data_IF_561215944951
#
_entry.id   IF_561215944951
#
_cell.length_a   1.000
_cell.length_b   1.000
_cell.length_c   1.000
_cell.angle_alpha   90.00
_cell.angle_beta   90.00
_cell.angle_gamma   90.00
#
_symmetry.space_group_name_H-M   'P 1'
#
loop_
_entity.id
_entity.type
_entity.pdbx_description
1 polymer ?
#
# COMPACT_ATOMS: atom_id res chain seq x y z
N UNK A 1 -36.56 -53.20 -37.42
CA UNK A 1 -36.08 -54.10 -37.12
C UNK A 1 -35.26 -54.18 -36.08
N UNK A 2 -35.54 -54.73 -34.95
CA UNK A 2 -34.57 -55.60 -33.82
C UNK A 2 -34.42 -57.13 -33.95
N UNK A 3 -33.76 -57.72 -33.42
CA UNK A 3 -33.31 -58.36 -32.38
C UNK A 3 -32.36 -58.01 -31.76
N UNK A 4 -32.36 -57.44 -30.13
CA UNK A 4 -32.57 -58.72 -29.27
C UNK A 4 -31.16 -59.83 -28.89
N UNK A 5 -30.49 -60.08 -27.73
CA UNK A 5 -30.88 -60.61 -26.68
C UNK A 5 -29.82 -60.24 -25.47
N UNK A 6 -30.45 -60.33 -24.68
CA UNK A 6 -29.33 -59.85 -23.39
C UNK A 6 -28.78 -61.30 -22.26
N UNK A 7 -28.54 -60.87 -21.18
CA UNK A 7 -29.15 -60.89 -20.18
C UNK A 7 -27.76 -60.59 -19.02
N UNK A 8 -28.60 -59.98 -18.01
CA UNK A 8 -27.73 -59.25 -16.49
C UNK A 8 -26.85 -60.82 -15.68
N UNK A 9 -26.23 -60.31 -14.78
CA UNK A 9 -26.27 -60.47 -13.68
C UNK A 9 -25.73 -59.28 -12.37
N UNK A 10 -26.01 -59.18 -11.26
CA UNK A 10 -25.53 -58.84 -9.95
C UNK A 10 -24.30 -59.59 -9.41
N UNK A 11 -23.78 -58.53 -8.82
CA UNK A 11 -23.14 -58.18 -7.54
C UNK A 11 -21.81 -56.92 -6.74
N UNK A 12 -22.77 -56.35 -6.47
CA UNK A 12 -22.77 -55.80 -4.98
C UNK A 12 -21.61 -55.22 -4.18
N UNK A 13 -21.43 -54.31 -3.60
CA UNK A 13 -20.64 -53.53 -2.52
C UNK A 13 -19.26 -54.55 -2.07
N UNK A 14 -18.40 -53.83 -1.96
CA UNK A 14 -17.86 -52.94 -0.84
C UNK A 14 -16.69 -51.55 -0.86
N UNK A 15 -16.35 -51.50 0.21
CA UNK A 15 -15.75 -49.97 0.10
C UNK A 15 -14.26 -50.26 0.10
N UNK A 16 -13.26 -49.41 0.06
CA UNK A 16 -11.96 -48.61 0.54
C UNK A 16 -12.13 -47.24 -0.33
N UNK A 17 -11.89 -46.51 0.87
CA UNK A 17 -11.53 -44.78 0.43
C UNK A 17 -10.02 -45.15 0.72
N UNK A 18 -9.80 -43.80 0.07
CA UNK A 18 -8.45 -43.51 0.24
C UNK A 18 -8.81 -41.44 -0.51
N UNK A 19 -8.89 -41.04 0.19
CA UNK A 19 -8.88 -39.37 0.53
C UNK A 19 -7.30 -39.31 0.50
N UNK A 20 -6.19 -38.91 -0.79
CA UNK A 20 -5.27 -38.07 -1.10
C UNK A 20 -5.54 -36.61 -0.42
N UNK A 21 -4.80 -36.84 0.59
CA UNK A 21 -5.00 -35.26 1.51
C UNK A 21 -3.17 -34.78 0.72
N UNK A 22 -2.80 -33.86 -0.05
CA UNK A 22 -1.79 -33.51 -0.66
C UNK A 22 -2.28 -32.24 0.61
N UNK A 23 -1.37 -31.92 1.97
CA UNK A 23 -0.76 -30.69 2.07
C UNK A 23 -0.08 -29.58 1.41
N UNK A 24 -0.76 -28.22 1.59
CA UNK A 24 0.19 -27.57 1.38
C UNK A 24 1.24 -27.02 2.53
N UNK A 25 2.50 -26.64 2.01
CA UNK A 25 3.78 -26.13 3.08
C UNK A 25 2.93 -25.35 4.15
N UNK A 26 2.92 -25.96 5.65
CA UNK A 26 2.98 -25.04 6.55
C UNK A 26 3.51 -24.09 7.16
N UNK A 27 3.44 -22.72 6.76
CA UNK A 27 4.42 -21.70 6.89
C UNK A 27 4.33 -22.03 8.94
N UNK A 28 4.64 -22.28 9.91
CA UNK A 28 4.96 -22.00 11.32
C UNK A 28 4.86 -20.78 11.93
N UNK A 29 3.81 -20.47 12.08
CA UNK A 29 3.32 -19.35 13.17
C UNK A 29 3.11 -20.02 14.28
N UNK A 30 4.09 -20.07 15.13
CA UNK A 30 3.43 -20.18 16.91
C UNK A 30 4.01 -18.48 17.46
N UNK A 31 3.60 -18.13 17.81
CA UNK A 31 3.23 -16.59 18.56
C UNK A 31 2.36 -17.40 19.88
N UNK A 32 3.62 -17.41 20.94
CA UNK A 32 3.22 -17.47 22.22
C UNK A 32 3.12 -15.56 22.76
N UNK A 33 1.79 -15.69 22.96
CA UNK A 33 1.77 -13.96 23.63
C UNK A 33 1.53 -13.90 25.01
N UNK A 34 2.15 -13.13 26.13
CA UNK A 34 1.68 -13.17 26.97
C UNK A 34 0.73 -11.93 27.49
N UNK A 35 -0.19 -12.17 28.38
CA UNK A 35 -1.47 -11.03 28.44
C UNK A 35 -1.50 -10.07 28.70
N UNK A 36 -1.88 -8.68 28.92
CA UNK A 36 -1.71 -7.83 29.23
C UNK A 36 -2.49 -7.45 30.74
N UNK A 37 -2.29 -7.23 32.19
CA UNK A 37 -3.55 -6.83 32.71
C UNK A 37 -4.56 -5.91 32.45
N UNK A 38 -5.74 -5.94 33.05
CA UNK A 38 -7.02 -5.22 32.83
C UNK A 38 -6.81 -4.51 34.03
N UNK A 39 -7.50 -3.20 33.70
CA UNK A 39 -8.78 -2.08 33.68
C UNK A 39 -8.15 -0.60 33.86
N UNK A 40 -9.16 0.53 33.43
CA UNK A 40 -9.48 1.21 33.96
C UNK A 40 -11.00 1.68 33.13
N UNK A 41 -11.95 2.20 34.30
CA UNK A 41 -13.36 2.37 34.01
C UNK A 41 -13.14 4.24 33.95
N UNK A 42 -14.06 4.54 32.97
CA UNK A 42 -15.72 5.28 33.51
C UNK A 42 -15.12 6.96 33.74
N UNK A 43 -15.24 7.95 32.87
CA UNK A 43 -16.25 8.52 33.00
C UNK A 43 -16.11 10.40 31.84
N UNK A 44 -16.93 10.12 31.12
CA UNK A 44 -18.35 11.15 31.11
C UNK A 44 -18.35 12.43 31.35
N UNK A 45 -18.13 13.34 30.47
CA UNK A 45 -19.62 14.34 30.49
C UNK A 45 -19.32 15.45 29.60
N UNK A 46 -20.23 15.40 28.29
CA UNK A 46 -20.97 16.95 28.13
C UNK A 46 -19.93 18.31 27.37
N UNK A 47 -20.51 18.50 26.49
CA UNK A 47 -19.97 19.95 25.67
C UNK A 47 -21.25 20.96 26.27
N UNK A 48 -21.54 22.37 25.83
CA UNK A 48 -20.98 23.16 24.84
C UNK A 48 -21.04 24.48 24.65
N UNK A 49 -20.84 25.46 24.52
CA UNK A 49 -21.42 27.20 23.78
C UNK A 49 -19.84 27.70 23.40
N UNK A 50 -20.05 28.48 22.28
CA UNK A 50 -20.89 29.34 21.56
C UNK A 50 -20.36 30.69 20.87
N UNK A 51 -20.23 31.22 20.23
CA UNK A 51 -20.21 32.48 19.74
C UNK A 51 -19.23 33.15 19.24
N UNK A 52 -18.76 33.31 17.94
CA UNK A 52 -19.24 34.64 17.32
C UNK A 52 -18.58 35.64 16.59
N UNK A 53 -18.61 35.76 15.36
CA UNK A 53 -17.96 36.75 14.20
C UNK A 53 -18.16 38.10 14.54
N UNK A 54 -17.53 39.11 14.58
CA UNK A 54 -17.91 40.01 13.15
C UNK A 54 -16.67 40.54 12.67
N UNK A 55 -16.85 40.61 11.01
CA UNK A 55 -17.45 41.30 9.92
C UNK A 55 -16.61 42.72 9.27
N UNK A 56 -16.93 42.66 8.06
CA UNK A 56 -16.29 43.73 6.96
C UNK A 56 -15.45 44.42 6.92
N UNK A 57 -14.87 44.80 5.62
CA UNK A 57 -14.21 46.08 5.23
C UNK A 57 -13.77 45.87 3.27
N UNK A 58 -14.44 46.93 2.88
CA UNK A 58 -14.66 46.81 1.51
C UNK A 58 -13.50 47.69 0.88
N UNK A 59 -13.10 47.37 -0.78
CA UNK A 59 -13.36 48.47 -2.13
C UNK A 59 -11.70 48.64 -2.37
N UNK A 60 -11.73 48.72 -3.49
CA UNK A 60 -10.53 48.99 -4.45
C UNK A 60 -11.05 50.73 -5.22
N UNK A 61 -10.20 51.38 -5.97
CA UNK A 61 -9.18 50.67 -6.97
C UNK A 61 -8.18 51.61 -7.43
N UNK A 62 -7.24 51.46 -8.34
CA UNK A 62 -6.47 52.67 -8.60
C UNK A 62 -5.03 51.66 -9.99
N UNK A 63 -5.68 51.98 -11.55
CA UNK A 63 -4.61 52.46 -12.30
C UNK A 63 -3.67 51.85 -12.76
N UNK A 64 -3.26 51.40 -14.20
CA UNK A 64 -2.45 51.75 -15.33
C UNK A 64 -1.29 52.28 -15.41
N UNK A 65 -0.41 51.70 -16.37
CA UNK A 65 0.60 52.49 -16.74
C UNK A 65 1.95 51.47 -17.36
N UNK A 66 2.59 51.24 -18.52
CA UNK A 66 4.00 51.45 -18.79
C UNK A 66 4.40 50.26 -19.47
N UNK A 67 4.54 49.75 -20.52
CA UNK A 67 5.88 49.28 -21.06
C UNK A 67 6.87 50.27 -21.32
N UNK A 68 8.12 50.13 -21.34
CA UNK A 68 8.60 49.93 -22.79
C UNK A 68 9.71 48.59 -23.13
N UNK A 69 9.89 48.30 -24.23
CA UNK A 69 10.85 46.95 -24.70
C UNK A 69 12.49 47.78 -24.53
N UNK A 70 13.16 46.69 -24.46
CA UNK A 70 14.93 46.91 -24.34
C UNK A 70 14.99 45.03 -25.12
N UNK A 71 15.91 45.37 -25.84
CA UNK A 71 16.48 44.07 -26.48
C UNK A 71 17.33 42.78 -25.97
N UNK A 72 16.69 41.85 -26.30
CA UNK A 72 17.17 40.49 -26.38
C UNK A 72 18.61 40.38 -27.18
N UNK A 73 19.87 40.21 -26.61
CA UNK A 73 21.34 40.04 -27.41
C UNK A 73 21.43 38.21 -27.24
N UNK A 74 21.54 37.94 -27.70
CA UNK A 74 22.22 36.43 -27.80
C UNK A 74 23.53 35.92 -26.80
N UNK A 75 22.84 35.24 -25.97
CA UNK A 75 23.75 34.74 -25.30
C UNK A 75 23.78 33.22 -25.19
N UNK A 76 24.47 32.63 -25.67
CA UNK A 76 24.45 30.87 -25.98
C UNK A 76 25.01 30.42 -24.21
N UNK A 77 23.72 29.85 -23.73
CA UNK A 77 23.76 29.22 -22.67
C UNK A 77 25.20 27.94 -22.38
N UNK A 78 25.98 28.25 -21.56
CA UNK A 78 26.49 27.19 -20.83
C UNK A 78 25.56 26.71 -19.75
N UNK A 79 24.66 25.57 -19.97
CA UNK A 79 23.73 24.50 -19.62
C UNK A 79 25.00 24.81 -17.78
N UNK A 80 24.29 25.48 -17.60
CA UNK A 80 24.64 25.24 -15.53
C UNK A 80 23.95 23.37 -14.99
N UNK A 81 24.79 22.26 -14.87
CA UNK A 81 24.35 21.12 -14.60
C UNK A 81 23.50 21.87 -13.03
N UNK A 82 22.17 21.74 -13.14
CA UNK A 82 21.18 22.42 -11.83
C UNK A 82 21.88 20.83 -10.59
N UNK A 83 22.28 21.98 -9.70
CA UNK A 83 23.16 21.00 -8.70
C UNK A 83 21.92 20.56 -8.25
N UNK A 84 21.87 19.10 -7.38
CA UNK A 84 21.05 18.47 -6.97
C UNK A 84 20.95 19.22 -5.46
N UNK A 85 20.01 19.90 -4.85
CA UNK A 85 19.52 20.43 -3.56
C UNK A 85 20.32 19.59 -2.58
N UNK A 86 20.47 18.53 -2.26
CA UNK A 86 20.85 16.87 -1.53
C UNK A 86 22.44 16.96 -1.68
N UNK A 87 23.36 17.96 -2.00
CA UNK A 87 24.28 17.69 -1.76
C UNK A 87 25.51 18.51 -1.12
N UNK A 88 25.40 18.14 0.46
CA UNK A 88 26.69 18.44 1.24
C UNK A 88 26.53 17.71 2.33
N UNK A 89 27.88 17.09 2.33
CA UNK A 89 28.20 15.90 3.12
C UNK A 89 27.42 16.10 5.17
N UNK A 90 27.62 15.04 5.87
CA UNK A 90 27.51 15.00 7.43
C UNK A 90 26.13 14.74 7.54
N UNK A 91 25.02 14.86 6.68
CA UNK A 91 23.38 14.76 7.40
C UNK A 91 23.19 13.48 6.93
N UNK A 92 22.26 12.91 7.89
CA UNK A 92 21.74 11.85 7.48
C UNK A 92 21.43 11.46 6.32
N UNK A 93 21.58 10.29 5.05
CA UNK A 93 21.31 10.24 4.15
C UNK A 93 20.21 10.47 3.67
N UNK A 94 19.48 10.17 2.74
CA UNK A 94 17.86 10.85 1.83
C UNK A 94 17.89 9.04 1.71
N UNK A 95 16.83 8.53 2.93
CA UNK A 95 15.81 7.39 2.59
C UNK A 95 14.88 6.92 1.87
N UNK A 96 15.18 6.16 0.73
CA UNK A 96 14.37 5.84 -0.41
C UNK A 96 13.75 4.29 0.10
N UNK A 97 12.18 4.13 -0.08
CA UNK A 97 11.41 2.97 0.14
C UNK A 97 11.06 2.99 -1.57
N UNK A 98 11.31 1.80 -2.24
CA UNK A 98 10.59 1.24 -3.06
C UNK A 98 9.83 0.02 -3.38
N UNK A 99 8.88 0.15 -3.22
CA UNK A 99 7.87 -0.74 -3.40
C UNK A 99 6.54 -0.92 -4.37
N UNK A 100 6.05 -1.90 -5.08
CA UNK A 100 5.32 -2.20 -5.90
C UNK A 100 3.68 -1.62 -5.33
N UNK A 101 3.29 -0.95 -6.15
CA UNK A 101 1.50 -0.58 -6.02
C UNK A 101 0.81 -1.83 -5.93
N UNK A 102 0.32 -1.42 -4.32
CA UNK A 102 -0.64 -2.57 -3.56
C UNK A 102 -2.35 -2.16 -3.44
N UNK A 103 -2.75 -2.83 -3.64
CA UNK A 103 -4.37 -2.48 -3.38
C UNK A 103 -4.47 -2.12 -1.76
N UNK A 104 -4.90 -1.39 -0.93
CA UNK A 104 -5.24 -1.42 0.02
C UNK A 104 -4.24 -1.72 1.13
N UNK A 105 -3.03 -1.52 1.11
CA UNK A 105 -1.97 -2.08 2.02
C UNK A 105 -1.97 -2.18 3.09
N UNK A 106 -1.07 -3.04 3.59
CA UNK A 106 -1.01 -3.38 4.95
C UNK A 106 -0.18 -2.60 5.62
N UNK A 107 0.19 -2.61 6.79
CA UNK A 107 0.65 -1.59 8.13
C UNK A 107 2.17 -1.61 8.01
N UNK A 108 3.10 -2.68 7.64
CA UNK A 108 4.63 -2.42 7.74
C UNK A 108 4.26 -1.89 6.15
N UNK A 109 4.00 -1.69 5.58
CA UNK A 109 3.91 -1.15 3.59
C UNK A 109 3.90 0.60 4.15
N UNK A 110 2.61 0.68 5.05
CA UNK A 110 2.76 2.19 5.40
C UNK A 110 3.62 2.75 6.29
N UNK A 111 4.06 2.13 7.47
CA UNK A 111 5.26 2.70 7.90
C UNK A 111 6.86 2.19 7.39
N UNK A 112 6.95 1.59 6.48
CA UNK A 112 7.93 1.49 5.20
C UNK A 112 7.94 3.18 4.84
N UNK A 113 6.72 3.58 4.43
CA UNK A 113 6.26 4.51 3.51
C UNK A 113 6.61 6.01 4.72
N UNK A 114 6.16 5.74 5.27
CA UNK A 114 6.37 7.06 6.51
C UNK A 114 7.80 7.11 7.45
N UNK A 115 8.68 5.76 7.18
CA UNK A 115 9.96 6.12 7.69
C UNK A 115 11.30 6.39 6.53
N UNK A 116 10.35 6.68 5.24
CA UNK A 116 11.47 6.79 4.42
C UNK A 116 11.12 8.52 3.78
N UNK A 117 11.85 9.20 3.02
CA UNK A 117 11.94 10.34 2.67
C UNK A 117 11.37 10.73 1.75
N UNK A 118 11.30 9.36 0.64
CA UNK A 118 10.81 9.44 -0.14
C UNK A 118 10.15 8.10 -0.97
N UNK A 119 8.99 7.72 -1.18
CA UNK A 119 8.71 6.75 -1.45
C UNK A 119 8.95 6.38 -3.14
N UNK A 120 8.95 5.64 -4.03
CA UNK A 120 9.34 5.07 -5.40
C UNK A 120 8.21 4.03 -5.08
N UNK A 121 7.00 4.25 -6.15
CA UNK A 121 6.16 3.38 -6.40
C UNK A 121 6.49 2.64 -7.74
N UNK A 122 6.92 0.80 -7.53
CA UNK A 122 7.54 0.63 -8.82
C UNK A 122 6.31 -0.40 -9.77
N UNK A 123 6.41 0.53 -10.71
CA UNK A 123 4.98 0.17 -11.40
C UNK A 123 5.28 -0.46 -13.02
N UNK A 124 6.76 -0.54 -13.13
CA UNK A 124 7.55 -1.05 -13.92
C UNK A 124 8.02 -2.54 -14.14
N UNK A 125 7.67 -3.49 -12.74
CA UNK A 125 8.04 -4.87 -12.93
C UNK A 125 6.67 -5.40 -13.22
N UNK A 126 6.78 -6.68 -12.96
CA UNK A 126 5.82 -7.87 -13.67
C UNK A 126 4.29 -8.07 -12.70
N UNK A 127 3.60 -8.16 -13.14
CA UNK A 127 2.30 -8.16 -12.14
C UNK A 127 2.40 -9.85 -11.58
N UNK A 128 2.36 -10.21 -10.58
CA UNK A 128 2.10 -11.31 -9.50
C UNK A 128 0.65 -12.22 -9.55
N UNK A 129 0.29 -12.84 -9.71
CA UNK A 129 -0.94 -13.63 -10.21
C UNK A 129 -0.96 -13.85 -8.40
N UNK A 130 -2.36 -13.39 -7.83
CA UNK A 130 -2.43 -13.80 -6.53
C UNK A 130 -1.85 -12.89 -5.25
N UNK A 131 -1.08 -11.89 -6.12
CA UNK A 131 -0.07 -10.92 -5.14
C UNK A 131 -0.86 -10.09 -4.11
N UNK A 132 -0.56 -9.16 -3.79
CA UNK A 132 -1.18 -7.86 -3.15
C UNK A 132 -1.02 -6.88 -4.09
N UNK A 133 -0.85 -6.74 -5.11
CA UNK A 133 -0.99 -5.56 -5.85
C UNK A 133 -2.55 -5.54 -6.26
N UNK A 134 -3.55 -6.04 -6.79
CA UNK A 134 -4.48 -6.19 -6.87
C UNK A 134 -5.87 -7.06 -5.60
N UNK A 135 -5.14 -7.05 -4.54
CA UNK A 135 -6.13 -8.11 -3.39
C UNK A 135 -5.21 -7.47 -1.92
N UNK A 136 -6.15 -7.27 -1.02
CA UNK A 136 -5.93 -7.71 0.70
C UNK A 136 -7.36 -8.00 1.37
N UNK A 137 -6.74 -8.25 2.76
CA UNK A 137 -8.15 -8.94 3.61
C UNK A 137 -8.61 -7.96 4.09
N UNK A 138 -9.45 -7.85 4.63
CA UNK A 138 -10.58 -7.32 5.88
C UNK A 138 -11.27 -8.32 6.84
N UNK A 139 -11.00 -8.04 7.90
CA UNK A 139 -11.56 -9.05 9.27
C UNK A 139 -13.27 -8.70 8.95
N UNK A 140 -14.25 -10.48 8.73
CA UNK A 140 -15.17 -10.04 8.91
C UNK A 140 -15.94 -11.00 10.18
N UNK A 141 -17.12 -10.96 10.76
CA UNK A 141 -17.72 -12.33 12.05
C UNK A 141 -16.87 -13.69 10.99
N UNK A 142 -17.01 -14.02 10.12
CA UNK A 142 -16.72 -15.36 9.49
C UNK A 142 -14.80 -15.55 9.56
N UNK A 143 -14.55 -14.26 9.61
CA UNK A 143 -12.74 -14.65 9.63
C UNK A 143 -12.30 -13.87 8.57
N UNK A 144 -11.16 -13.74 7.81
CA UNK A 144 -10.52 -12.75 7.12
C UNK A 144 -11.23 -13.49 5.61
N UNK A 145 -11.66 -12.12 4.73
CA UNK A 145 -12.11 -11.93 3.84
C UNK A 145 -11.20 -10.90 2.77
N UNK A 146 -11.31 -11.70 1.31
CA UNK A 146 -10.52 -11.12 0.69
C UNK A 146 -11.67 -9.77 0.14
N UNK A 147 -10.63 -9.22 -0.64
CA UNK A 147 -11.14 -8.10 -1.33
C UNK A 147 -10.47 -7.86 -2.72
N UNK A 148 -11.09 -8.76 -4.05
CA UNK A 148 -9.80 -8.43 -4.97
C UNK A 148 -10.38 -7.86 -5.97
N UNK A 149 -10.02 -6.43 -6.39
CA UNK A 149 -10.19 -6.13 -7.38
C UNK A 149 -9.62 -6.96 -9.24
N UNK A 150 -11.05 -7.63 -9.67
CA UNK A 150 -10.77 -8.54 -10.91
C UNK A 150 -10.10 -7.61 -11.98
N UNK A 151 -9.26 -8.75 -12.54
CA UNK A 151 -8.06 -7.61 -13.59
C UNK A 151 -7.89 -8.65 -15.23
N UNK A 152 -7.76 -8.46 -15.90
CA UNK A 152 -7.20 -8.91 -17.07
C UNK A 152 -5.59 -8.55 -17.07
N UNK A 153 -5.00 -10.26 -17.47
CA UNK A 153 -3.76 -10.41 -18.06
C UNK A 153 -2.96 -11.16 -18.59
N UNK A 154 -1.97 -10.51 -19.37
CA UNK A 154 -1.59 -11.75 -20.40
C UNK A 154 -0.34 -12.02 -19.41
N UNK A 155 0.58 -13.12 -20.02
CA UNK A 155 1.26 -13.70 -19.19
C UNK A 155 2.71 -12.37 -19.41
N UNK A 156 4.18 -12.70 -18.35
CA UNK A 156 4.64 -11.26 -17.76
C UNK A 156 4.29 -9.71 -18.44
N UNK A 157 3.06 -9.60 -18.29
CA UNK A 157 2.12 -8.17 -18.28
C UNK A 157 3.06 -7.82 -16.85
N UNK A 158 3.13 -6.35 -17.27
CA UNK A 158 3.64 -4.97 -16.01
C UNK A 158 2.48 -4.69 -14.89
N UNK A 159 3.07 -4.32 -13.99
CA UNK A 159 1.58 -3.85 -12.86
C UNK A 159 0.95 -2.61 -14.04
N UNK A 160 1.89 -1.93 -14.54
CA UNK A 160 1.31 -0.51 -14.49
C UNK A 160 0.16 -0.99 -16.37
N UNK A 161 0.21 -1.72 -16.73
CA UNK A 161 -0.72 -2.51 -17.79
C UNK A 161 -1.60 -3.73 -17.90
N UNK A 162 -1.90 -3.48 -16.57
CA UNK A 162 -2.80 -4.35 -15.78
C UNK A 162 -4.32 -3.87 -16.22
N UNK A 163 -5.34 -4.21 -17.04
CA UNK A 163 -6.34 -3.99 -16.94
C UNK A 163 -7.20 -4.33 -15.92
N UNK A 164 -8.29 -3.48 -15.74
CA UNK A 164 -9.30 -4.00 -14.72
C UNK A 164 -10.72 -4.08 -15.45
N UNK A 165 -11.08 -5.49 -14.88
CA UNK A 165 -12.39 -6.36 -15.33
C UNK A 165 -13.63 -5.22 -14.86
N UNK A 166 -13.89 -4.16 -15.78
CA UNK A 166 -14.91 -3.58 -15.55
C UNK A 166 -16.44 -3.87 -15.49
N UNK A 167 -16.32 -5.04 -16.18
CA UNK A 167 -17.89 -5.62 -16.01
C UNK A 167 -18.12 -6.32 -14.92
N UNK A 168 -17.02 -6.52 -13.56
CA UNK A 168 -17.99 -6.79 -12.56
C UNK A 168 -18.37 -5.79 -11.76
N UNK A 169 -19.13 -6.24 -11.04
CA UNK A 169 -19.12 -4.85 -9.89
C UNK A 169 -18.74 -5.55 -8.60
N UNK A 170 -17.58 -5.02 -8.47
CA UNK A 170 -16.39 -5.57 -7.85
C UNK A 170 -16.72 -4.05 -6.94
N UNK A 171 -16.01 -2.72 -6.97
CA UNK A 171 -16.26 -1.39 -6.36
C UNK A 171 -17.59 -1.54 -5.38
N UNK A 172 -18.69 -2.17 -6.26
CA UNK A 172 -20.35 -2.43 -4.62
C UNK A 172 -20.05 -3.24 -3.63
N UNK A 173 -19.66 -4.43 -4.31
CA UNK A 173 -18.68 -5.78 -3.31
C UNK A 173 -17.89 -5.85 -2.32
N UNK A 174 -16.75 -4.68 -2.66
CA UNK A 174 -16.18 -3.91 -1.71
C UNK A 174 -16.68 -2.78 -0.46
N UNK A 175 -16.83 -2.31 -1.38
CA UNK A 175 -18.03 -1.21 -0.15
C UNK A 175 -18.87 -1.45 0.55
N UNK A 176 -19.75 -3.24 0.18
CA UNK A 176 -20.71 -3.46 0.82
C UNK A 176 -19.88 -4.62 1.89
N UNK A 177 -18.69 -4.87 1.60
CA UNK A 177 -18.42 -5.84 2.70
C UNK A 177 -17.38 -5.26 3.70
N UNK A 178 -16.94 -3.97 3.24
CA UNK A 178 -16.11 -3.14 5.02
C UNK A 178 -17.48 -2.27 5.21
N UNK A 179 -18.72 -2.08 4.95
CA UNK A 179 -19.73 -1.40 5.84
C UNK A 179 -20.22 -2.22 6.51
N UNK A 180 -20.33 -3.87 6.42
CA UNK A 180 -21.11 -4.99 7.25
C UNK A 180 -20.21 -5.35 8.26
N UNK A 181 -18.39 -5.51 7.77
CA UNK A 181 -17.80 -5.70 8.54
C UNK A 181 -17.40 -4.50 9.67
N UNK A 182 -17.26 -3.66 9.17
CA UNK A 182 -17.08 -2.59 10.30
C UNK A 182 -18.03 -1.41 10.88
N UNK A 183 -19.45 -2.12 10.30
CA UNK A 183 -20.83 -1.19 10.95
C UNK A 183 -20.15 -0.54 12.01
N UNK A 184 -20.01 -1.21 12.89
CA UNK A 184 -19.59 -0.83 14.91
C UNK A 184 -18.61 -0.12 15.33
N UNK A 185 -17.37 -0.28 13.90
CA UNK A 185 -16.11 0.82 14.13
C UNK A 185 -16.30 2.14 14.32
N UNK A 186 -15.65 2.62 14.71
CA UNK A 186 -15.42 4.33 15.60
C UNK A 186 -15.23 5.00 13.95
N UNK A 187 -14.66 4.77 13.34
CA UNK A 187 -14.05 5.34 11.62
C UNK A 187 -15.19 5.18 10.80
N UNK A 188 -15.93 3.89 10.61
CA UNK A 188 -16.29 3.18 9.54
C UNK A 188 -17.07 4.31 8.74
N UNK A 189 -18.16 5.85 9.29
CA UNK A 189 -18.89 6.62 8.87
C UNK A 189 -18.11 7.23 8.16
N UNK A 190 -16.91 8.08 8.88
CA UNK A 190 -15.86 8.60 7.65
C UNK A 190 -15.28 7.79 6.61
N UNK A 191 -14.08 7.48 7.16
CA UNK A 191 -13.73 6.77 5.97
C UNK A 191 -14.23 5.59 5.27
N UNK A 192 -15.31 4.86 5.29
CA UNK A 192 -16.17 3.62 4.69
C UNK A 192 -16.67 4.41 3.78
N UNK A 193 -17.62 5.86 3.78
CA UNK A 193 -17.79 6.18 2.44
C UNK A 193 -17.06 7.05 1.58
N UNK A 194 -15.90 7.53 1.81
CA UNK A 194 -14.86 7.78 1.41
C UNK A 194 -13.82 6.61 0.27
N UNK A 195 -13.76 5.87 0.99
CA UNK A 195 -13.40 4.77 0.39
C UNK A 195 -14.21 4.20 -0.13
N UNK A 196 -15.89 3.78 -0.18
CA UNK A 196 -16.68 3.57 -1.50
C UNK A 196 -16.53 4.35 -2.46
N UNK A 197 -16.73 5.71 -2.36
CA UNK A 197 -16.47 6.52 -3.57
C UNK A 197 -15.29 6.10 -4.31
N UNK A 198 -14.33 6.35 -3.60
CA UNK A 198 -12.51 6.17 -4.01
C UNK A 198 -12.76 4.85 -5.06
N UNK A 199 -13.23 3.42 -4.74
CA UNK A 199 -13.51 2.51 -5.36
C UNK A 199 -14.23 2.22 -6.44
N UNK A 200 -15.56 3.29 -6.53
CA UNK A 200 -16.67 3.37 -7.53
C UNK A 200 -16.16 4.65 -8.64
N UNK A 201 -15.01 5.04 -8.21
CA UNK A 201 -14.25 6.23 -9.46
C UNK A 201 -14.28 5.24 -10.25
N UNK A 202 -13.99 5.56 -11.96
CA UNK A 202 -13.41 5.16 -13.24
C UNK A 202 -12.53 4.89 -13.46
N UNK A 203 -11.77 3.99 -12.94
CA UNK A 203 -10.28 3.34 -12.73
C UNK A 203 -10.24 2.42 -13.82
N UNK A 204 -9.52 2.64 -15.23
CA UNK A 204 -8.97 1.49 -16.32
C UNK A 204 -8.15 0.54 -16.13
N UNK A 205 -6.83 1.04 -14.93
CA UNK A 205 -5.92 0.64 -15.63
C UNK A 205 -5.29 -0.15 -13.45
N UNK A 206 -4.79 -1.43 -13.05
CA UNK A 206 -5.01 -1.36 -11.55
C UNK A 206 -3.51 -0.57 -11.15
N UNK A 207 -2.51 0.17 -11.52
CA UNK A 207 -1.91 0.89 -10.50
C UNK A 207 -2.19 2.09 -10.53
N UNK A 208 -3.42 2.85 -11.10
CA UNK A 208 -3.83 4.38 -10.31
C UNK A 208 -4.79 3.81 -9.41
N UNK A 209 -5.58 2.92 -9.31
CA UNK A 209 -6.47 2.32 -8.32
C UNK A 209 -5.26 1.63 -6.92
N UNK A 210 -4.79 0.87 -7.46
CA UNK A 210 -3.45 0.85 -6.01
C UNK A 210 -3.31 1.95 -4.81
N UNK A 211 -2.13 3.09 -6.46
CA UNK A 211 -1.56 4.31 -5.69
C UNK A 211 -2.92 5.26 -5.00
N UNK A 212 -4.06 5.07 -5.67
CA UNK A 212 -5.07 6.11 -5.19
C UNK A 212 -5.79 5.73 -3.39
N UNK A 213 -5.36 4.23 -3.59
CA UNK A 213 -5.90 3.51 -2.21
C UNK A 213 -5.24 3.41 -1.70
N UNK A 214 -3.43 3.43 -1.81
CA UNK A 214 -2.42 3.55 -0.80
C UNK A 214 -2.29 4.98 0.15
N UNK A 215 -2.76 5.70 -1.26
CA UNK A 215 -2.22 7.41 -0.64
C UNK A 215 -3.46 7.61 -0.01
N UNK A 216 -4.86 7.20 0.14
CA UNK A 216 -5.90 7.05 0.83
C UNK A 216 -5.68 6.99 2.49
N UNK A 217 -4.95 5.73 2.60
CA UNK A 217 -5.00 5.23 3.57
C UNK A 217 -3.63 6.10 4.45
N UNK A 218 -2.88 6.45 3.55
CA UNK A 218 -1.30 7.25 4.14
C UNK A 218 -1.78 8.37 4.87
N UNK A 219 -2.45 9.65 3.61
CA UNK A 219 -3.02 10.65 4.13
C UNK A 219 -4.18 10.65 5.14
N UNK A 220 -5.27 9.72 5.36
CA UNK A 220 -5.79 9.34 6.49
C UNK A 220 -5.02 9.01 7.78
N UNK A 221 -3.73 8.61 7.97
CA UNK A 221 -2.73 8.49 8.92
C UNK A 221 -1.74 9.52 9.09
N UNK A 222 -1.94 10.44 8.45
CA UNK A 222 -0.97 11.83 8.28
C UNK A 222 0.55 10.87 7.77
N UNK A 223 0.62 10.14 7.26
CA UNK A 223 2.21 9.91 6.26
C UNK A 223 2.31 10.93 5.06
N UNK A 224 2.54 11.89 5.04
CA UNK A 224 2.99 13.09 4.08
C UNK A 224 4.12 13.24 2.90
N UNK A 225 4.80 11.73 3.34
CA UNK A 225 6.34 11.45 2.55
C UNK A 225 6.03 11.43 1.08
N UNK A 226 6.33 12.42 0.36
CA UNK A 226 6.57 12.35 -1.01
C UNK A 226 6.48 10.87 -2.08
N UNK A 227 6.02 11.30 -2.99
CA UNK A 227 5.75 9.83 -3.65
C UNK A 227 6.76 10.17 -5.44
N UNK A 228 7.17 9.18 -5.90
CA UNK A 228 7.31 9.01 -7.16
C UNK A 228 6.88 7.82 -8.03
N UNK A 229 6.73 7.69 -9.14
CA UNK A 229 6.51 6.44 -10.41
C UNK A 229 7.56 6.32 -10.91
N UNK A 230 8.39 4.60 -10.32
CA UNK A 230 9.82 4.20 -11.33
C UNK A 230 9.32 4.27 -12.76
N UNK A 231 8.08 4.82 -13.44
CA UNK A 231 8.29 4.61 -14.68
C UNK A 231 8.80 6.13 -15.26
N UNK A 232 8.57 6.68 -14.51
CA UNK A 232 8.47 8.51 -14.57
C UNK A 232 10.09 8.94 -14.37
N UNK A 233 11.21 8.17 -13.46
CA UNK A 233 12.23 8.80 -13.27
C UNK A 233 13.16 7.82 -14.53
N UNK A 234 12.83 7.81 -15.28
CA UNK A 234 13.88 7.12 -16.80
C UNK A 234 13.98 5.96 -16.85
N UNK A 235 14.95 5.77 -17.67
CA UNK A 235 15.21 4.68 -17.67
C UNK A 235 16.18 3.51 -16.96
N UNK A 236 15.69 2.44 -16.47
CA UNK A 236 17.14 1.68 -15.33
C UNK A 236 17.42 0.41 -15.87
N UNK A 237 18.41 -0.35 -15.40
CA UNK A 237 18.93 -1.38 -16.14
C UNK A 237 17.42 -3.06 -15.38
N UNK A 238 17.91 -3.46 -16.30
CA UNK A 238 16.83 -4.69 -16.15
C UNK A 238 17.24 -5.78 -14.95
N UNK A 239 18.51 -5.46 -14.29
CA UNK A 239 18.65 -6.22 -13.27
C UNK A 239 17.86 -5.56 -12.13
N UNK A 240 17.30 -6.70 -11.20
CA UNK A 240 16.22 -6.44 -10.09
C UNK A 240 17.27 -5.35 -9.45
N UNK A 241 18.58 -5.65 -8.63
CA UNK A 241 19.06 -5.01 -7.70
C UNK A 241 19.55 -3.64 -8.18
N UNK A 242 19.98 -3.50 -9.49
CA UNK A 242 20.72 -2.52 -10.09
C UNK A 242 19.45 -1.53 -11.00
N UNK A 243 18.36 -1.65 -10.82
CA UNK A 243 17.13 -0.98 -10.91
C UNK A 243 16.78 -0.41 -9.49
N UNK A 244 17.42 -0.84 -8.56
CA UNK A 244 17.11 -0.68 -7.03
C UNK A 244 18.02 0.84 -6.78
N UNK A 245 19.25 0.45 -7.35
CA UNK A 245 20.47 1.32 -7.23
C UNK A 245 19.83 2.70 -8.38
N UNK A 246 19.32 2.44 -9.31
CA UNK A 246 19.43 3.40 -10.13
C UNK A 246 17.76 3.98 -10.09
N UNK A 247 16.96 3.61 -9.34
CA UNK A 247 15.67 4.42 -8.70
C UNK A 247 16.02 5.38 -7.77
N UNK A 248 17.02 4.62 -6.85
CA UNK A 248 17.55 5.68 -5.50
C UNK A 248 18.41 6.65 -6.11
N UNK A 249 19.21 6.43 -6.64
CA UNK A 249 19.96 7.84 -7.26
C UNK A 249 19.10 8.94 -7.74
N UNK A 250 17.98 8.15 -8.35
CA UNK A 250 17.32 9.35 -9.64
C UNK A 250 16.57 10.27 -8.29
N UNK A 251 16.06 9.82 -7.14
CA UNK A 251 15.22 10.93 -6.50
C UNK A 251 16.70 11.16 -5.89
N UNK A 252 17.72 11.69 -5.61
CA UNK A 252 19.33 11.72 -4.64
C UNK A 252 19.13 10.74 -3.18
N UNK A 253 18.76 9.84 -3.75
CA UNK A 253 18.67 8.96 -2.20
C UNK A 253 19.84 8.36 -2.36
N UNK A 254 20.51 7.78 -0.92
CA UNK A 254 22.17 7.00 -0.59
C UNK A 254 21.31 5.63 0.49
N UNK A 255 20.24 5.86 0.66
CA UNK A 255 19.64 4.72 1.52
C UNK A 255 18.63 4.01 1.05
N UNK A 256 18.35 2.62 1.09
CA UNK A 256 17.73 2.03 0.52
C UNK A 256 16.70 1.17 1.28
N UNK A 257 15.84 1.56 1.78
CA UNK A 257 14.33 1.13 2.32
C UNK A 257 14.38 -0.25 2.07
N UNK A 258 14.70 -1.24 2.27
CA UNK A 258 14.25 -2.68 1.62
C UNK A 258 13.50 -3.33 2.81
N UNK A 259 12.09 -3.98 1.80
CA UNK A 259 11.21 -4.60 2.36
C UNK A 259 12.23 -6.14 2.90
N UNK A 260 11.20 -7.02 3.83
CA UNK A 260 11.42 -8.57 4.29
C UNK A 260 12.29 -9.03 3.40
N UNK A 261 11.22 -9.22 1.92
CA UNK A 261 11.30 -10.11 0.66
C UNK A 261 12.59 -9.60 -0.25
N UNK A 262 12.88 -8.47 -0.32
CA UNK A 262 13.64 -7.97 -1.33
C UNK A 262 15.23 -7.80 -0.54
N UNK A 263 15.38 -8.16 0.87
CA UNK A 263 16.82 -8.03 1.15
C UNK A 263 17.32 -9.88 0.71
N UNK A 264 16.42 -10.64 0.62
CA UNK A 264 16.75 -12.02 0.50
C UNK A 264 17.45 -12.04 -0.85
N UNK A 265 17.35 -11.65 -2.13
CA UNK A 265 17.98 -11.52 -3.52
C UNK A 265 18.56 -10.31 -3.50
N UNK A 266 19.20 -9.32 -2.91
CA UNK A 266 19.76 -8.51 -3.11
C UNK A 266 20.78 -8.46 -3.49
N UNK A 267 21.58 -8.10 -4.17
CA UNK A 267 23.06 -8.03 -4.03
C UNK A 267 23.65 -6.91 -3.66
N UNK A 268 23.70 -6.99 -2.09
CA UNK A 268 24.12 -6.33 -1.43
C UNK A 268 25.68 -5.50 -2.04
N UNK A 269 26.55 -5.73 -2.38
CA UNK A 269 27.77 -5.84 -3.21
C UNK A 269 27.22 -4.34 -4.20
N UNK A 270 26.32 -4.88 -5.29
CA UNK A 270 26.25 -3.67 -5.54
C UNK A 270 25.47 -2.53 -5.31
N UNK A 271 24.83 -2.40 -4.41
CA UNK A 271 24.87 -0.92 -3.32
C UNK A 271 25.73 -0.59 -2.66
N UNK A 272 27.27 -1.22 -2.60
CA UNK A 272 28.06 -0.68 -1.52
C UNK A 272 29.21 -0.29 -2.85
N UNK A 273 29.13 -0.66 -3.85
CA UNK A 273 29.91 -0.27 -4.97
C UNK A 273 29.54 1.23 -5.61
N UNK A 274 27.51 1.47 -5.37
CA UNK A 274 27.24 2.24 -5.94
C UNK A 274 27.34 3.77 -4.14
N UNK A 275 27.89 3.04 -3.08
CA UNK A 275 28.24 4.23 -2.66
C UNK A 275 26.60 4.43 -1.67
N UNK A 276 26.00 3.38 -1.54
CA UNK A 276 24.88 3.55 -0.78
C UNK A 276 24.35 1.86 0.05
N UNK A 277 23.64 2.55 1.12
CA UNK A 277 23.48 1.94 2.03
C UNK A 277 22.00 1.20 2.12
N UNK A 278 22.26 -0.04 2.53
CA UNK A 278 20.84 -0.74 2.59
C UNK A 278 20.12 -1.36 4.07
N UNK A 279 19.26 -0.70 4.31
CA UNK A 279 18.53 -1.14 5.88
C UNK A 279 17.09 -1.95 5.38
N UNK A 280 16.96 -3.33 5.84
CA UNK A 280 15.98 -4.05 5.97
C UNK A 280 15.21 -4.14 7.05
N UNK A 281 14.00 -3.44 6.59
CA UNK A 281 12.97 -3.71 7.70
C UNK A 281 12.42 -4.83 8.35
N UNK A 282 12.52 -4.90 9.58
CA UNK A 282 12.19 -5.92 10.47
C UNK A 282 10.89 -5.91 11.25
N UNK A 283 9.47 -5.65 10.17
CA UNK A 283 8.63 -5.13 10.83
C UNK A 283 7.92 -6.68 11.09
N UNK A 284 7.40 -5.96 13.02
CA UNK A 284 6.82 -6.66 13.90
C UNK A 284 5.29 -6.30 14.17
N UNK A 285 4.95 -6.97 14.02
CA UNK A 285 2.68 -6.52 13.61
C UNK A 285 2.37 -5.92 15.44
N UNK A 286 2.41 -5.12 15.12
CA UNK A 286 1.31 -4.40 16.56
C UNK A 286 0.15 -5.30 16.48
N UNK A 287 -0.42 -4.83 17.95
CA UNK A 287 -1.30 -5.68 18.56
C UNK A 287 -2.14 -4.55 18.91
N UNK A 288 -3.70 -4.36 17.78
CA UNK A 288 -4.63 -3.85 18.64
C UNK A 288 -6.29 -3.95 18.77
N UNK A 289 -7.00 -3.13 19.09
CA UNK A 289 -8.65 -3.43 19.51
C UNK A 289 -9.04 -3.78 17.75
N UNK A 290 -9.33 -5.51 17.60
CA UNK A 290 -10.43 -5.36 16.26
C UNK A 290 -11.28 -5.84 16.82
N UNK A 291 -12.91 -5.66 16.26
CA UNK A 291 -13.79 -6.27 15.84
C UNK A 291 -13.77 -8.06 15.75
N UNK A 292 -15.21 -8.61 16.22
CA UNK A 292 -15.09 -10.25 15.74
C UNK A 292 -14.44 -11.12 16.21
N UNK A 293 -13.82 -10.73 17.68
CA UNK A 293 -12.79 -11.55 18.30
C UNK A 293 -11.40 -11.36 18.47
N UNK A 294 -11.10 -12.65 18.30
CA UNK A 294 -9.33 -13.18 17.93
C UNK A 294 -8.59 -12.22 17.00
N UNK A 295 -7.66 -11.61 17.71
CA UNK A 295 -7.08 -10.42 16.59
C UNK A 295 -5.96 -11.66 15.30
N UNK A 296 -6.36 -11.01 13.93
CA UNK A 296 -5.66 -11.54 13.25
C UNK A 296 -4.56 -10.74 12.20
N UNK A 297 -3.60 -10.64 11.92
CA UNK A 297 -2.40 -9.80 11.65
C UNK A 297 -2.43 -10.02 10.46
N UNK A 298 -1.64 -8.98 9.66
CA UNK A 298 -1.43 -8.44 8.15
C UNK A 298 -2.66 -8.37 7.33
N UNK A 299 -3.70 -7.72 8.07
CA UNK A 299 -4.80 -7.19 6.89
C UNK A 299 -4.22 -5.91 6.29
N UNK A 300 -5.31 -5.39 5.42
CA UNK A 300 -4.94 -4.24 5.14
C UNK A 300 -5.15 -3.31 6.37
N UNK A 301 -4.80 -2.57 6.27
CA UNK A 301 -4.10 -0.58 7.05
C UNK A 301 -5.44 -0.10 7.55
N UNK A 302 -6.56 -0.65 6.32
CA UNK A 302 -7.93 -0.12 6.08
C UNK A 302 -8.56 -0.76 7.94
N UNK A 303 -8.37 -1.75 8.13
CA UNK A 303 -8.71 -2.33 9.56
C UNK A 303 -8.47 -1.59 10.73
N UNK A 304 -6.72 -1.42 10.32
CA UNK A 304 -6.85 -0.10 12.04
C UNK A 304 -6.86 1.12 11.70
N UNK A 305 -7.50 1.93 10.58
CA UNK A 305 -8.01 2.90 10.42
C UNK A 305 -9.66 3.00 10.59
N UNK A 306 -10.41 1.72 10.11
CA UNK A 306 -11.70 1.82 10.99
C UNK A 306 -11.69 2.01 12.33
N UNK A 307 -10.82 0.65 12.91
CA UNK A 307 -10.52 0.90 14.27
C UNK A 307 -9.99 1.71 15.25
N UNK A 308 -9.16 2.49 14.78
CA UNK A 308 -8.21 3.74 15.38
C UNK A 308 -8.21 4.76 15.20
N UNK A 309 -8.42 5.18 13.72
CA UNK A 309 -8.61 6.28 12.91
C UNK A 309 -6.74 6.60 12.68
N UNK A 310 -7.02 8.28 12.84
CA UNK A 310 -5.55 8.86 12.49
C UNK A 310 -4.51 8.34 13.67
N UNK A 311 -5.24 7.81 15.37
CA UNK A 311 -4.09 7.97 16.14
C UNK A 311 -3.59 6.50 15.19
N UNK A 312 -4.12 5.94 14.66
CA UNK A 312 -3.33 4.24 14.44
C UNK A 312 -1.78 4.57 13.84
N UNK A 313 -1.64 5.68 13.57
CA UNK A 313 0.10 6.07 13.25
C UNK A 313 1.21 5.66 13.70
N UNK A 314 0.71 6.19 15.48
CA UNK A 314 1.54 5.71 16.26
C UNK A 314 1.79 3.87 16.49
N UNK A 315 0.65 3.40 16.55
CA UNK A 315 0.68 2.03 16.16
C UNK A 315 1.21 1.15 15.38
N UNK A 316 0.82 1.52 13.92
CA UNK A 316 1.55 1.11 12.68
C UNK A 316 3.10 1.45 13.07
N UNK A 317 3.32 2.45 13.27
CA UNK A 317 5.10 2.66 13.60
C UNK A 317 5.76 2.00 14.81
N UNK A 318 4.81 1.77 15.88
CA UNK A 318 5.43 1.26 17.18
C UNK A 318 5.98 -0.33 16.40
N UNK A 319 5.42 -0.83 14.87
CA UNK A 319 5.61 -2.14 14.54
C UNK A 319 7.18 -2.02 13.77
N UNK A 320 7.43 -1.12 13.76
CA UNK A 320 8.54 -0.98 12.38
C UNK A 320 10.09 -0.94 13.33
N UNK A 321 10.90 -1.42 12.96
CA UNK A 321 12.20 -1.66 12.77
C UNK A 321 13.23 -1.70 11.90
N UNK A 322 14.05 -0.97 12.04
CA UNK A 322 15.35 -1.13 10.85
C UNK A 322 16.97 -2.03 11.06
N UNK A 323 17.24 -2.96 10.45
CA UNK A 323 18.34 -3.51 10.35
C UNK A 323 19.52 -3.46 9.13
N UNK A 324 20.36 -2.83 9.75
CA UNK A 324 21.59 -2.30 8.69
C UNK A 324 21.60 -3.75 7.97
N UNK A 325 21.98 -4.15 6.59
CA UNK A 325 22.60 -5.25 5.95
C UNK A 325 24.15 -4.67 6.23
N UNK A 326 24.86 -5.88 6.07
CA UNK A 326 25.98 -5.82 6.46
C UNK A 326 26.79 -6.88 5.41
#
# INVERSE_FOLDING_TARGET
MSPRSGPARRRSRSSTSRRSTTRPPSCGWRCGVPRPPTSCQTRSSCAPRGGSEPGLGERTPGRAGGAPGGALSRAEGRRSRAESPWSRGGAPGVKVAIHQPHYLPWLGYLAKWAAADCLIFLDTVQFEKNGWQNRNRIKTKDGPQWLTVPVHRARATTIRDVLIDAGQPWPRRHAQAVRLAYARSAYVDEYGARLAELVASPWTTLTPLAIATATFLAEAFGVRTPTRLASELGPTRDDPTLRLVDLTRAVGGDTYLAGRDTAAYARLEAFREAGMTVRRQAYTHPVYAQLHGEFVPFLSALDLLLMCGPAGLEILRGGDAYVACV
#
